data_IF_941186723584
#
_entry.id   IF_941186723584
#
_cell.length_a   1.000
_cell.length_b   1.000
_cell.length_c   1.000
_cell.angle_alpha   90.00
_cell.angle_beta   90.00
_cell.angle_gamma   90.00
#
_symmetry.space_group_name_H-M   'P 1'
#
loop_
_entity.id
_entity.type
_entity.pdbx_description
1 polymer ?
#
# COMPACT_ATOMS: atom_id res chain seq x y z
N UNK A 1 5.34 -4.54 -3.87
CA UNK A 1 5.22 -5.14 -5.30
C UNK A 1 5.47 -3.88 -6.33
N UNK A 2 6.30 -4.10 -7.43
CA UNK A 2 6.41 -3.05 -8.71
C UNK A 2 6.35 -4.33 -9.60
N UNK A 3 5.85 -3.37 -10.59
CA UNK A 3 6.03 -4.15 -12.34
C UNK A 3 7.00 -4.54 -12.32
N UNK A 4 7.37 -6.29 -12.60
CA UNK A 4 8.40 -6.69 -13.00
C UNK A 4 9.41 -5.91 -14.55
N UNK A 5 10.30 -5.47 -13.85
CA UNK A 5 11.28 -4.20 -14.96
C UNK A 5 11.85 -5.13 -15.69
N UNK A 6 11.60 -6.51 -15.86
CA UNK A 6 12.16 -7.30 -17.23
C UNK A 6 11.19 -7.38 -17.85
N UNK A 7 10.24 -8.05 -17.53
CA UNK A 7 9.19 -8.16 -18.72
C UNK A 7 7.90 -7.27 -18.58
N UNK A 8 7.85 -6.20 -18.00
CA UNK A 8 6.80 -5.33 -17.48
C UNK A 8 5.27 -6.39 -17.75
N UNK A 9 5.56 -7.03 -17.14
CA UNK A 9 4.36 -8.15 -17.07
C UNK A 9 3.10 -7.34 -15.94
N UNK A 10 1.65 -6.95 -16.10
CA UNK A 10 0.84 -6.29 -14.87
C UNK A 10 1.30 -7.54 -13.74
N UNK A 11 0.77 -6.65 -12.68
CA UNK A 11 0.63 -7.29 -11.53
C UNK A 11 -0.60 -8.43 -11.39
N UNK A 12 -1.70 -8.07 -12.14
CA UNK A 12 -2.73 -8.58 -12.06
C UNK A 12 -3.35 -8.75 -10.40
N UNK A 13 -3.90 -9.58 -10.23
CA UNK A 13 -4.42 -10.69 -8.51
C UNK A 13 -3.40 -11.10 -8.07
N UNK A 14 -2.12 -10.98 -8.20
CA UNK A 14 -1.35 -11.56 -7.75
C UNK A 14 -0.85 -10.43 -5.97
N UNK A 15 -0.78 -9.27 -5.90
CA UNK A 15 -0.43 -8.95 -4.83
C UNK A 15 -1.91 -9.29 -3.77
N UNK A 16 -3.06 -9.09 -4.32
CA UNK A 16 -4.28 -9.79 -3.39
C UNK A 16 -3.81 -11.30 -2.93
N UNK A 17 -3.87 -12.08 -3.87
CA UNK A 17 -3.40 -13.53 -3.88
C UNK A 17 -2.53 -13.92 -2.49
N UNK A 18 -1.55 -13.08 -2.52
CA UNK A 18 0.02 -13.05 -1.80
C UNK A 18 -0.73 -12.49 -0.23
N UNK A 19 -1.40 -11.48 -0.36
CA UNK A 19 -1.71 -10.65 1.42
C UNK A 19 -3.01 -11.43 1.81
N UNK A 20 -3.52 -12.33 0.59
CA UNK A 20 -4.71 -13.04 1.44
C UNK A 20 -3.81 -14.31 2.34
N UNK A 21 -2.99 -15.11 1.60
CA UNK A 21 -2.06 -16.32 1.45
C UNK A 21 -1.39 -16.00 3.04
N UNK A 22 -0.63 -14.83 3.20
CA UNK A 22 -0.22 -13.94 4.45
C UNK A 22 -0.91 -14.16 5.35
N UNK A 23 -2.37 -13.36 5.65
CA UNK A 23 -3.16 -13.54 6.70
C UNK A 23 -3.47 -14.33 6.97
N UNK A 24 -4.13 -15.66 5.78
CA UNK A 24 -4.05 -17.24 6.23
C UNK A 24 -3.10 -17.75 7.02
N UNK A 25 -1.77 -17.72 6.73
CA UNK A 25 -0.63 -18.45 7.51
C UNK A 25 -0.62 -17.81 8.80
N UNK A 26 -0.81 -16.03 9.01
CA UNK A 26 -0.49 -16.05 10.07
C UNK A 26 -1.47 -15.85 11.34
N UNK A 27 -2.54 -16.43 10.87
CA UNK A 27 -3.76 -16.48 11.82
C UNK A 27 -3.60 -17.79 12.03
N UNK A 28 -3.22 -19.22 11.08
CA UNK A 28 -2.79 -20.57 11.30
C UNK A 28 -2.03 -20.55 12.07
N UNK A 29 -1.25 -20.07 12.60
CA UNK A 29 -0.05 -19.88 13.37
C UNK A 29 0.11 -19.11 14.11
N UNK A 30 -0.90 -18.63 15.28
CA UNK A 30 -1.09 -17.14 15.67
C UNK A 30 -0.53 -17.84 17.31
N UNK A 31 -0.70 -19.54 17.47
CA UNK A 31 0.00 -19.39 18.50
C UNK A 31 1.79 -19.64 18.58
N UNK A 32 2.12 -20.05 17.52
CA UNK A 32 3.22 -19.80 17.42
C UNK A 32 3.90 -18.55 17.28
N UNK A 33 3.31 -17.80 16.78
CA UNK A 33 3.60 -15.89 16.92
C UNK A 33 3.31 -15.55 18.29
N UNK A 34 2.49 -16.15 18.89
CA UNK A 34 2.10 -15.38 20.65
C UNK A 34 0.84 -14.45 20.58
N UNK A 35 0.29 -14.42 19.28
CA UNK A 35 -0.63 -13.55 18.63
C UNK A 35 -2.08 -13.94 18.39
N UNK A 36 -3.04 -12.86 19.15
CA UNK A 36 -4.48 -13.39 19.27
C UNK A 36 -5.01 -13.38 17.90
N UNK A 37 -5.78 -14.66 17.00
CA UNK A 37 -5.93 -14.46 15.67
C UNK A 37 -7.06 -14.12 15.14
N UNK A 38 -7.89 -13.43 16.12
CA UNK A 38 -8.95 -12.67 15.77
C UNK A 38 -8.55 -10.99 15.99
N UNK A 39 -7.43 -11.00 16.30
CA UNK A 39 -6.78 -9.78 15.88
C UNK A 39 -5.73 -9.03 15.14
N UNK A 40 -5.74 -9.83 14.38
CA UNK A 40 -5.24 -8.99 12.91
C UNK A 40 -5.17 -7.89 12.33
N UNK A 41 -4.46 -6.98 12.02
CA UNK A 41 -5.12 -5.59 11.62
C UNK A 41 -4.12 -5.89 10.14
N UNK A 42 -4.47 -5.09 9.01
CA UNK A 42 -3.71 -4.83 8.12
C UNK A 42 -3.31 -2.92 7.79
N UNK A 43 -2.43 -2.62 7.44
CA UNK A 43 -1.90 -1.60 7.54
C UNK A 43 -1.48 -1.48 6.12
N UNK A 44 -1.89 -0.16 5.48
CA UNK A 44 -1.17 -0.45 4.14
C UNK A 44 -0.82 1.42 3.51
N UNK A 45 -0.43 1.99 2.76
CA UNK A 45 0.31 3.11 2.40
C UNK A 45 0.21 3.52 0.62
N UNK A 46 -0.33 4.19 0.62
CA UNK A 46 -0.81 4.39 -1.02
C UNK A 46 -1.00 3.53 -1.59
N UNK A 47 -0.34 2.96 -2.76
CA UNK A 47 -1.10 1.67 -3.07
C UNK A 47 -0.54 0.73 -2.63
N UNK A 48 -0.33 0.78 -1.32
CA UNK A 48 -0.08 -0.60 -0.12
C UNK A 48 -1.71 -0.71 0.44
N UNK A 49 -1.77 0.78 0.62
CA UNK A 49 -3.71 1.44 1.39
C UNK A 49 -4.53 0.63 0.22
N UNK A 50 -4.36 0.52 -1.12
CA UNK A 50 -5.24 -0.11 -2.11
C UNK A 50 -5.24 -1.91 -1.80
N UNK A 51 -4.23 -2.14 -1.67
CA UNK A 51 -3.90 -3.49 -1.59
C UNK A 51 -4.58 -3.95 0.11
N UNK A 52 -4.63 -3.26 0.75
CA UNK A 52 -5.10 -3.50 2.30
C UNK A 52 -6.63 -3.60 2.20
N UNK A 53 -6.90 -2.40 1.67
CA UNK A 53 -8.42 -1.83 1.51
C UNK A 53 -9.27 -3.20 -0.10
N UNK A 54 -8.94 -3.51 -0.94
CA UNK A 54 -8.75 -4.83 -1.90
C UNK A 54 -9.39 -5.63 -1.17
N UNK A 55 -8.50 -6.07 -0.16
CA UNK A 55 -8.28 -7.77 0.88
C UNK A 55 -9.66 -7.53 1.47
N UNK A 56 -9.31 -6.45 2.29
CA UNK A 56 -10.96 -6.05 3.24
C UNK A 56 -12.41 -5.99 2.62
N UNK A 57 -12.43 -5.83 1.58
CA UNK A 57 -14.01 -5.79 0.38
C UNK A 57 -13.81 -7.02 -0.48
N UNK A 58 -12.73 -7.15 -0.98
CA UNK A 58 -12.77 -8.55 -1.89
C UNK A 58 -12.64 -10.05 -1.12
N UNK A 59 -12.75 -10.15 0.37
CA UNK A 59 -11.48 -11.00 1.20
C UNK A 59 -12.46 -12.61 0.45
N UNK A 60 -14.02 -12.53 0.63
CA UNK A 60 -14.82 -13.85 0.02
C UNK A 60 -14.49 -14.20 -1.83
N UNK A 61 -13.74 -13.48 -2.41
CA UNK A 61 -14.07 -13.68 -3.42
C UNK A 61 -12.33 -14.45 -3.82
N UNK A 62 -11.47 -14.16 -2.71
CA UNK A 62 -10.29 -14.54 -2.76
C UNK A 62 -9.72 -16.19 -2.01
N UNK A 63 -10.17 -17.33 -3.04
CA UNK A 63 -9.90 -18.52 -2.58
C UNK A 63 -8.04 -18.76 -3.23
N UNK A 64 -7.89 -19.91 -1.76
CA UNK A 64 -5.83 -20.71 -1.51
C UNK A 64 -6.37 -21.60 -2.72
N UNK A 65 -5.39 -22.17 -3.16
CA UNK A 65 -5.39 -23.20 -4.04
C UNK A 65 -4.57 -24.06 -3.38
N UNK A 66 -4.62 -24.10 -1.86
CA UNK A 66 -4.18 -24.77 -0.92
C UNK A 66 -5.43 -24.84 0.10
N UNK A 67 -5.70 -26.18 0.35
CA UNK A 67 -6.98 -26.45 1.17
C UNK A 67 -6.75 -26.20 2.73
N UNK A 68 -5.73 -26.33 2.88
CA UNK A 68 -5.33 -25.98 4.69
C UNK A 68 -5.33 -24.85 4.71
N UNK A 69 -5.46 -24.05 3.45
CA UNK A 69 -5.23 -22.56 4.36
C UNK A 69 -6.67 -21.69 3.76
N UNK A 70 -6.94 -22.54 2.60
CA UNK A 70 -8.39 -21.89 1.86
C UNK A 70 -9.73 -22.02 3.26
N UNK A 71 -9.73 -23.09 4.36
CA UNK A 71 -10.08 -23.27 5.22
C UNK A 71 -9.91 -22.54 6.62
N UNK A 72 -9.08 -21.18 6.27
CA UNK A 72 -8.48 -20.19 7.35
C UNK A 72 -8.98 -18.76 6.39
N UNK A 73 -9.76 -18.60 7.79
CA UNK A 73 -10.16 -16.62 7.09
C UNK A 73 -8.96 -15.70 6.55
N UNK A 74 -8.85 -15.29 5.50
CA UNK A 74 -8.61 -14.55 5.05
C UNK A 74 -8.35 -12.70 5.22
N UNK A 75 -10.13 -12.72 6.21
CA UNK A 75 -10.85 -11.05 6.51
C UNK A 75 -9.42 -10.70 7.39
N UNK A 76 -8.96 -9.29 7.34
CA UNK A 76 -8.57 -8.83 8.35
C UNK A 76 -9.42 -8.30 9.15
N UNK A 77 -8.98 -8.48 10.45
CA UNK A 77 -10.27 -8.18 11.46
C UNK A 77 -10.28 -6.23 12.11
N UNK A 78 -9.10 -5.27 11.15
CA UNK A 78 -9.39 -4.02 11.11
C UNK A 78 -7.90 -3.77 10.16
N UNK A 79 -8.35 -2.63 8.94
CA UNK A 79 -7.58 -1.84 7.96
C UNK A 79 -7.20 -0.77 8.62
N UNK A 80 -5.72 0.05 8.55
CA UNK A 80 -4.81 1.00 8.07
C UNK A 80 -5.19 1.67 6.75
N UNK A 81 -5.27 2.76 6.48
CA UNK A 81 -5.57 3.04 5.41
C UNK A 81 -4.39 4.70 4.90
N UNK A 82 -3.91 4.47 5.25
CA UNK A 82 -2.67 5.74 5.00
C UNK A 82 -2.56 6.14 3.86
N UNK A 83 -2.93 7.16 2.99
CA UNK A 83 -3.20 7.78 1.47
C UNK A 83 -3.94 7.38 0.64
N UNK A 84 -4.09 6.23 0.96
CA UNK A 84 -4.68 4.89 -0.06
C UNK A 84 -5.12 5.46 -1.58
N UNK A 85 -4.89 4.50 -2.71
CA UNK A 85 -5.23 4.38 -3.80
C UNK A 85 -6.86 4.07 -3.29
N UNK A 86 -7.83 4.16 -4.27
CA UNK A 86 -9.08 3.79 -3.75
C UNK A 86 -10.01 3.31 -5.35
N UNK A 87 -9.82 4.68 -5.87
CA UNK A 87 -11.07 4.64 -6.95
C UNK A 87 -10.02 4.90 -8.58
N UNK A 88 -10.26 3.99 -9.82
CA UNK A 88 -10.13 4.58 -10.86
C UNK A 88 -11.23 5.17 -11.48
N UNK A 89 -12.29 5.64 -10.83
CA UNK A 89 -12.59 6.66 -11.35
C UNK A 89 -12.01 8.04 -11.94
N UNK A 90 -12.58 9.27 -11.31
CA UNK A 90 -11.98 10.21 -11.48
C UNK A 90 -10.91 10.95 -11.03
N UNK A 91 -10.97 10.50 -9.56
CA UNK A 91 -9.55 10.98 -9.02
C UNK A 91 -8.97 9.72 -8.77
N UNK A 92 -8.88 8.70 -9.94
CA UNK A 92 -7.63 7.94 -9.88
C UNK A 92 -6.33 7.79 -10.22
N UNK A 93 -5.48 7.42 -9.44
CA UNK A 93 -4.25 7.37 -9.68
C UNK A 93 -3.77 6.44 -10.61
N UNK A 94 -3.61 6.84 -12.07
CA UNK A 94 -3.37 5.72 -13.18
C UNK A 94 -2.08 4.92 -13.31
N UNK A 95 -1.17 5.41 -12.89
CA UNK A 95 0.14 4.59 -12.62
C UNK A 95 -0.25 3.20 -12.12
N UNK A 96 -1.19 3.24 -10.98
CA UNK A 96 -1.26 2.58 -10.04
C UNK A 96 -2.02 0.95 -10.60
N UNK A 97 -2.96 1.73 -11.53
CA UNK A 97 -4.17 0.45 -12.46
C UNK A 97 -3.00 0.25 -13.61
N UNK A 98 -2.24 1.35 -14.10
CA UNK A 98 -1.29 0.41 -15.37
C UNK A 98 -0.31 -0.46 -15.03
N UNK A 99 0.06 -0.42 -13.07
CA UNK A 99 0.69 -2.07 -12.63
C UNK A 99 0.52 -2.69 -12.80
N UNK A 100 -1.30 -2.76 -11.94
CA UNK A 100 -2.24 -3.86 -11.93
C UNK A 100 -2.33 -4.71 -13.46
N UNK A 101 -2.74 -3.77 -14.42
CA UNK A 101 -3.91 -3.98 -15.81
C UNK A 101 -3.04 -4.02 -16.79
N UNK A 102 -1.83 -2.78 -16.75
CA UNK A 102 -1.33 -2.90 -18.05
C UNK A 102 -2.15 -1.34 -18.76
N UNK A 103 -1.24 -0.96 -19.80
CA UNK A 103 -1.76 0.09 -20.19
C UNK A 103 -3.48 0.30 -20.95
N UNK A 104 -4.00 -0.94 -21.05
CA UNK A 104 -5.15 -0.77 -21.91
C UNK A 104 -6.58 -1.72 -20.86
N UNK A 105 -6.66 -1.55 -19.30
CA UNK A 105 -7.32 -2.03 -18.89
C UNK A 105 -8.71 -2.44 -19.08
N UNK A 106 -9.34 -3.69 -19.13
CA UNK A 106 -10.86 -3.59 -19.21
C UNK A 106 -11.68 -2.81 -17.81
N UNK A 107 -12.76 -2.26 -18.68
CA UNK A 107 -13.30 -1.87 -17.77
C UNK A 107 -13.78 -2.33 -16.35
N UNK A 108 -14.34 -3.82 -16.57
CA UNK A 108 -14.68 -4.75 -15.45
C UNK A 108 -13.55 -4.98 -14.54
N UNK A 109 -12.69 -4.76 -14.97
CA UNK A 109 -11.25 -4.76 -13.65
C UNK A 109 -11.05 -3.64 -13.07
N UNK A 110 -10.94 -2.43 -13.84
CA UNK A 110 -11.02 -1.05 -13.02
C UNK A 110 -12.29 -0.88 -11.91
N UNK A 111 -13.65 -1.52 -12.47
CA UNK A 111 -14.62 -1.53 -11.37
C UNK A 111 -14.46 -2.07 -10.68
N UNK A 112 -14.18 -3.54 -10.49
CA UNK A 112 -13.70 -4.73 -9.50
C UNK A 112 -12.40 -3.61 -8.51
N UNK A 113 -11.52 -3.16 -8.97
CA UNK A 113 -10.58 -2.58 -8.30
C UNK A 113 -11.10 -0.71 -8.41
N UNK A 114 -12.22 -0.53 -7.87
CA UNK A 114 -12.73 0.80 -7.40
C UNK A 114 -13.29 0.56 -6.56
N UNK A 115 -12.58 0.56 -5.28
CA UNK A 115 -13.32 -0.42 -3.73
C UNK A 115 -14.09 0.28 -2.99
N UNK A 116 -14.17 1.58 -3.52
CA UNK A 116 -15.52 2.09 -2.68
C UNK A 116 -16.28 1.48 -3.02
N UNK A 117 -17.08 0.67 -4.52
CA UNK A 117 -17.76 0.09 -4.86
C UNK A 117 -18.38 -1.15 -4.38
N UNK A 118 -17.27 -1.49 -3.68
CA UNK A 118 -17.28 -3.18 -3.18
C UNK A 118 -17.45 -2.86 -1.55
N UNK A 119 -17.76 -1.67 -0.82
CA UNK A 119 -17.61 -1.78 0.84
C UNK A 119 -19.24 -2.79 0.85
N UNK A 120 -19.53 -3.78 1.76
CA UNK A 120 -19.95 -4.20 2.43
C UNK A 120 -20.54 -4.41 3.83
N UNK A 121 -21.39 -4.68 4.50
CA UNK A 121 -21.60 -4.93 6.28
C UNK A 121 -20.36 -5.93 6.66
N UNK A 122 -19.81 -6.79 5.87
CA UNK A 122 -18.78 -7.59 6.06
C UNK A 122 -17.21 -6.80 5.75
N UNK A 123 -16.94 -5.67 5.75
CA UNK A 123 -15.70 -5.35 5.33
C UNK A 123 -15.58 -4.74 6.67
N UNK A 124 -14.10 -4.94 7.03
CA UNK A 124 -13.58 -4.96 8.72
C UNK A 124 -13.61 -3.43 9.20
N UNK A 125 -13.44 -3.10 10.36
CA UNK A 125 -13.12 -1.23 10.57
C UNK A 125 -12.46 -1.33 10.08
N UNK A 126 -12.62 0.27 9.39
CA UNK A 126 -11.33 0.81 8.86
C UNK A 126 -11.05 2.12 9.32
N UNK A 127 -9.42 2.32 9.36
CA UNK A 127 -9.10 3.78 10.05
C UNK A 127 -8.39 4.25 8.48
N UNK A 128 -8.83 5.45 8.03
CA UNK A 128 -7.98 6.56 7.13
C UNK A 128 -7.39 7.51 7.52
N UNK A 129 -6.32 7.89 7.13
CA UNK A 129 -5.87 9.12 6.81
C UNK A 129 -5.28 9.56 5.56
N UNK A 130 -5.45 10.78 5.57
CA UNK A 130 -4.67 11.62 4.28
C UNK A 130 -4.13 13.23 4.36
N UNK A 131 -3.44 13.87 3.45
CA UNK A 131 -3.50 15.24 3.66
C UNK A 131 -4.13 15.58 2.27
N UNK A 132 -4.86 17.20 2.65
CA UNK A 132 -5.95 17.73 2.00
C UNK A 132 -4.99 18.13 0.49
N UNK A 133 -3.85 18.40 0.34
CA UNK A 133 -2.84 18.88 -0.27
C UNK A 133 -2.46 17.52 -1.07
N UNK A 134 -2.21 16.57 -0.71
CA UNK A 134 -1.87 15.18 -1.68
C UNK A 134 -1.90 15.70 -3.44
N UNK A 135 -0.92 15.57 -4.03
CA UNK A 135 -1.12 16.20 -5.65
C UNK A 135 -0.67 14.65 -6.30
N UNK A 136 -0.57 13.57 -5.62
CA UNK A 136 -0.34 12.11 -6.52
C UNK A 136 -1.52 11.40 -6.18
N UNK A 137 -2.32 11.10 -5.04
CA UNK A 137 -3.30 10.15 -4.71
C UNK A 137 -4.50 11.42 -4.45
N UNK A 138 -4.78 12.32 -5.17
CA UNK A 138 -6.23 12.73 -4.50
C UNK A 138 -6.71 12.69 -3.41
N UNK A 139 -7.29 13.41 -2.43
CA UNK A 139 -7.87 13.27 -1.25
C UNK A 139 -9.07 12.50 -1.80
N UNK A 140 -10.04 12.67 -2.41
CA UNK A 140 -11.03 11.86 -3.25
C UNK A 140 -11.01 10.74 -2.40
N UNK A 141 -10.12 10.28 -2.87
CA UNK A 141 -10.20 8.49 -2.47
C UNK A 141 -10.50 8.43 -1.36
N UNK A 142 -9.91 9.01 -0.10
CA UNK A 142 -10.34 8.35 1.19
C UNK A 142 -11.59 9.09 1.76
N UNK A 143 -12.42 9.89 0.48
CA UNK A 143 -13.66 10.83 1.57
C UNK A 143 -14.27 9.72 0.48
N UNK A 144 -14.23 8.93 -0.85
CA UNK A 144 -15.08 7.87 -1.29
C UNK A 144 -15.00 6.64 -0.52
N UNK A 145 -14.32 5.90 -0.02
CA UNK A 145 -14.19 4.73 0.63
C UNK A 145 -14.49 5.10 2.11
N UNK A 146 -14.29 6.09 2.83
CA UNK A 146 -15.42 6.62 3.79
C UNK A 146 -16.90 7.23 4.04
N UNK A 147 -17.07 7.49 3.25
CA UNK A 147 -18.78 7.30 2.89
C UNK A 147 -19.42 6.27 2.35
N UNK A 148 -18.87 5.17 1.77
CA UNK A 148 -18.87 4.30 1.25
C UNK A 148 -19.09 3.12 2.84
N UNK A 149 -18.32 3.44 3.32
CA UNK A 149 -18.33 2.42 4.70
C UNK A 149 -19.76 3.34 5.67
N UNK A 150 -19.79 4.61 5.57
CA UNK A 150 -21.04 4.77 6.52
C UNK A 150 -22.07 4.30 5.78
N UNK A 151 -22.61 4.50 4.64
CA UNK A 151 -23.27 3.89 3.46
C UNK A 151 -23.40 2.47 4.08
N UNK A 152 -22.48 1.23 4.12
CA UNK A 152 -22.43 0.60 4.22
C UNK A 152 -22.52 -0.11 6.25
N UNK A 153 -22.53 1.00 7.06
CA UNK A 153 -22.85 0.58 8.25
C UNK A 153 -21.49 0.20 8.58
N UNK A 154 -20.20 0.07 8.30
CA UNK A 154 -18.80 -0.45 9.11
C UNK A 154 -18.20 0.81 9.97
N UNK A 155 -17.90 0.07 10.74
CA UNK A 155 -17.46 1.25 11.87
C UNK A 155 -16.34 1.87 10.99
N UNK A 156 -15.89 3.16 11.30
CA UNK A 156 -14.74 4.01 10.51
C UNK A 156 -13.92 5.24 11.54
N UNK A 157 -12.84 5.62 11.38
CA UNK A 157 -12.36 6.72 11.80
C UNK A 157 -11.80 7.40 10.51
N UNK A 158 -11.71 8.43 10.36
CA UNK A 158 -11.25 9.08 9.15
C UNK A 158 -10.76 10.50 9.14
N UNK A 159 -9.02 10.60 9.35
CA UNK A 159 -8.45 11.89 9.41
C UNK A 159 -7.78 12.44 8.36
N UNK A 160 -8.11 13.43 7.90
CA UNK A 160 -7.68 14.16 6.85
C UNK A 160 -7.21 15.71 7.39
N UNK A 161 -5.93 15.44 7.42
CA UNK A 161 -4.93 16.68 7.42
C UNK A 161 -5.02 17.70 6.58
N UNK A 162 -4.80 18.89 7.09
CA UNK A 162 -5.01 20.47 6.23
C UNK A 162 -3.72 20.68 5.19
N UNK A 163 -2.90 19.99 5.56
CA UNK A 163 -1.80 20.02 4.45
C UNK A 163 -0.71 18.73 4.79
N UNK A 164 -0.20 18.50 3.76
CA UNK A 164 1.21 17.92 2.99
C UNK A 164 1.14 17.43 2.02
N UNK A 165 2.30 16.83 1.92
CA UNK A 165 2.56 15.81 0.63
C UNK A 165 2.56 14.41 0.64
N UNK A 166 1.98 14.23 -0.26
CA UNK A 166 1.96 12.39 -0.59
C UNK A 166 3.14 11.48 0.46
N UNK A 167 3.36 10.53 0.79
CA UNK A 167 4.27 10.01 1.44
C UNK A 167 4.62 10.02 2.87
N UNK A 168 4.14 10.94 3.49
CA UNK A 168 4.48 11.36 4.92
C UNK A 168 3.83 10.38 6.15
N UNK A 169 4.18 9.23 5.80
CA UNK A 169 3.28 8.04 6.84
C UNK A 169 4.79 8.33 8.07
N UNK A 170 6.08 8.04 7.65
CA UNK A 170 6.89 8.64 8.98
C UNK A 170 7.08 9.91 9.77
N UNK A 171 6.56 10.93 8.78
CA UNK A 171 6.57 12.43 8.98
C UNK A 171 7.48 12.84 10.18
N UNK A 172 8.81 12.56 9.93
CA UNK A 172 9.95 12.91 11.26
C UNK A 172 11.07 14.00 10.22
N UNK A 173 11.45 14.37 11.71
CA UNK A 173 12.97 15.81 10.72
C UNK A 173 13.60 14.64 10.00
N UNK A 174 13.98 13.64 10.73
CA UNK A 174 14.97 12.77 9.66
C UNK A 174 14.51 11.99 8.14
N UNK A 175 12.91 11.87 7.95
CA UNK A 175 12.67 11.78 6.91
C UNK A 175 12.52 13.34 5.82
N UNK A 176 12.02 14.11 6.29
CA UNK A 176 12.34 15.38 5.79
C UNK A 176 13.81 15.70 5.44
N UNK A 177 14.42 15.52 6.20
CA UNK A 177 16.20 15.42 5.73
C UNK A 177 16.72 14.50 4.66
N UNK A 178 15.85 13.39 4.50
CA UNK A 178 16.36 12.41 4.07
C UNK A 178 17.42 11.85 4.69
N UNK A 179 17.51 11.73 6.07
CA UNK A 179 18.49 11.06 6.65
C UNK A 179 17.97 9.51 6.93
N UNK A 180 18.96 8.65 6.58
CA UNK A 180 19.14 7.27 6.53
C UNK A 180 18.06 6.84 5.64
N UNK A 181 18.35 7.57 3.91
CA UNK A 181 17.53 6.99 2.86
C UNK A 181 18.59 6.33 2.15
N UNK A 182 18.72 4.92 2.44
CA UNK A 182 19.08 4.06 1.81
C UNK A 182 18.23 3.63 0.47
N UNK A 183 18.86 3.82 -0.86
CA UNK A 183 18.32 3.31 -2.22
C UNK A 183 17.26 2.13 -2.00
N UNK A 184 17.14 1.63 -1.46
CA UNK A 184 16.97 -0.09 -1.05
C UNK A 184 16.96 -0.89 -2.25
N UNK A 185 15.62 -0.36 -2.67
CA UNK A 185 14.95 -0.48 -4.00
C UNK A 185 16.51 -0.75 -5.31
N UNK A 186 16.66 0.37 -5.63
CA UNK A 186 17.85 0.89 -6.59
C UNK A 186 19.15 0.07 -6.66
N UNK A 187 19.05 -0.20 -5.07
CA UNK A 187 20.25 -0.83 -4.81
C UNK A 187 20.08 -2.67 -5.05
N UNK A 188 18.68 -3.41 -4.94
CA UNK A 188 18.46 -4.74 -5.18
C UNK A 188 18.67 -4.70 -6.27
N UNK A 189 18.19 -3.36 -7.53
CA UNK A 189 17.98 -3.91 -8.66
C UNK A 189 19.42 -4.06 -9.48
N UNK A 190 20.74 -3.01 -9.03
CA UNK A 190 21.90 -2.84 -8.92
C UNK A 190 22.61 -4.32 -8.81
N UNK A 191 22.48 -4.61 -7.75
CA UNK A 191 22.69 -6.11 -7.02
C UNK A 191 22.25 -7.09 -8.44
N UNK A 192 21.05 -7.37 -8.34
CA UNK A 192 20.27 -8.05 -9.41
C UNK A 192 20.94 -8.05 -10.91
N UNK A 193 21.25 -6.70 -11.25
CA UNK A 193 22.22 -6.63 -12.51
C UNK A 193 23.22 -7.02 -12.38
N UNK A 194 24.15 -7.29 -11.42
CA UNK A 194 25.52 -7.80 -10.93
C UNK A 194 25.44 -8.86 -11.22
N UNK A 195 24.55 -10.12 -10.30
CA UNK A 195 24.02 -11.09 -10.38
C UNK A 195 24.34 -11.73 -11.65
N UNK A 196 23.06 -10.95 -12.69
CA UNK A 196 23.15 -11.64 -13.91
C UNK A 196 24.22 -11.42 -14.59
N UNK A 197 24.90 -10.48 -14.54
CA UNK A 197 26.29 -10.35 -15.48
C UNK A 197 27.21 -11.59 -15.11
N UNK A 198 26.99 -12.00 -13.91
CA UNK A 198 28.00 -12.97 -12.90
C UNK A 198 27.94 -14.51 -13.69
N UNK A 199 26.46 -14.39 -14.06
CA UNK A 199 25.63 -15.84 -14.67
C UNK A 199 25.52 -16.27 -13.68
N UNK A 200 25.11 -16.53 -11.97
CA UNK A 200 24.27 -16.24 -10.68
C UNK A 200 23.01 -16.63 -11.33
N UNK A 201 22.04 -16.28 -12.53
CA UNK A 201 20.55 -15.79 -12.22
C UNK A 201 20.30 -17.06 -14.02
N UNK A 202 19.35 -17.33 -13.91
CA UNK A 202 18.51 -17.64 -15.51
C UNK A 202 18.68 -16.75 -16.38
N UNK A 203 18.68 -15.33 -16.14
CA UNK A 203 18.47 -14.55 -17.31
C UNK A 203 20.01 -14.08 -18.12
N UNK A 204 19.57 -14.13 -19.08
CA UNK A 204 20.43 -13.72 -20.63
C UNK A 204 21.38 -12.33 -19.78
N UNK A 205 22.71 -12.84 -19.89
CA UNK A 205 23.79 -11.14 -19.84
C UNK A 205 23.13 -9.60 -19.81
N UNK A 206 22.48 -9.70 -21.20
CA UNK A 206 21.77 -8.43 -21.81
C UNK A 206 21.00 -7.83 -21.09
N UNK A 207 20.32 -8.89 -20.30
CA UNK A 207 19.50 -8.35 -19.30
C UNK A 207 20.33 -7.56 -18.42
N UNK A 208 20.91 -8.15 -17.71
CA UNK A 208 21.71 -7.47 -16.59
C UNK A 208 22.40 -6.90 -16.75
N UNK A 209 22.74 -5.98 -18.47
CA UNK A 209 23.36 -5.12 -18.86
C UNK A 209 22.25 -3.80 -18.90
N UNK A 210 21.22 -4.21 -19.21
CA UNK A 210 20.29 -2.99 -19.28
C UNK A 210 19.33 -2.54 -18.53
N UNK A 211 19.25 -3.70 -17.24
CA UNK A 211 19.12 -3.33 -15.99
C UNK A 211 20.15 -2.13 -15.57
N UNK A 212 21.37 -2.71 -15.73
CA UNK A 212 22.37 -1.57 -15.06
C UNK A 212 22.79 -0.25 -15.88
N UNK A 213 22.18 -0.16 -16.91
CA UNK A 213 22.40 0.97 -17.54
C UNK A 213 20.91 1.57 -17.25
N UNK A 214 19.71 1.15 -17.14
CA UNK A 214 18.65 1.98 -16.56
C UNK A 214 18.70 2.93 -14.99
N UNK A 215 19.06 1.75 -14.74
CA UNK A 215 19.25 1.56 -13.17
C UNK A 215 20.42 1.55 -11.94
N UNK A 216 21.33 1.15 -12.41
CA UNK A 216 22.55 1.03 -11.90
C UNK A 216 23.46 2.33 -11.83
N UNK A 217 23.22 3.60 -11.86
CA UNK A 217 23.74 4.52 -11.77
C UNK A 217 23.85 5.24 -10.21
N UNK A 218 24.59 5.06 -9.21
CA UNK A 218 24.56 5.73 -8.40
C UNK A 218 24.68 7.36 -8.65
N UNK A 219 24.36 8.42 -9.15
CA UNK A 219 23.35 9.46 -8.56
C UNK A 219 23.52 9.64 -6.91
N UNK A 220 23.66 10.86 -6.53
CA UNK A 220 22.98 11.20 -5.77
C UNK A 220 21.79 11.98 -6.27
N UNK A 221 20.96 11.18 -5.06
CA UNK A 221 19.70 11.31 -5.37
C UNK A 221 19.20 13.09 -5.34
N UNK A 222 18.97 13.80 -6.35
CA UNK A 222 18.67 15.60 -6.17
C UNK A 222 18.17 15.65 -4.94
N UNK A 223 17.83 16.58 -4.18
CA UNK A 223 17.59 16.80 -2.55
C UNK A 223 15.92 16.77 -3.07
N UNK A 224 15.52 16.19 -2.59
CA UNK A 224 13.46 15.91 -3.02
C UNK A 224 13.18 17.27 -2.60
N UNK A 225 13.61 18.15 -1.62
CA UNK A 225 12.63 19.48 -1.48
C UNK A 225 13.65 20.38 -1.56
N UNK A 226 13.16 21.45 -1.63
CA UNK A 226 13.85 22.94 -1.95
C UNK A 226 13.93 22.89 -0.15
N UNK A 227 14.50 24.53 -0.14
CA UNK A 227 14.72 24.89 1.12
C UNK A 227 13.38 25.46 1.84
N UNK A 228 12.91 26.13 0.85
CA UNK A 228 11.32 26.58 1.45
C UNK A 228 10.33 25.58 1.27
N UNK A 229 10.44 24.50 0.62
CA UNK A 229 9.35 23.90 0.77
C UNK A 229 9.60 22.18 2.16
N UNK A 230 11.01 22.53 2.54
CA UNK A 230 12.05 21.77 4.08
C UNK A 230 11.05 22.57 5.34
N UNK A 231 10.92 23.99 5.07
CA UNK A 231 10.34 25.26 6.06
C UNK A 231 8.91 24.95 6.29
N UNK A 232 8.39 24.96 4.79
CA UNK A 232 6.92 24.65 4.99
C UNK A 232 6.61 22.98 5.79
N UNK A 233 7.08 21.99 4.79
CA UNK A 233 6.74 20.90 5.42
C UNK A 233 6.80 20.45 7.04
N UNK A 234 8.26 21.38 7.43
CA UNK A 234 8.28 21.29 8.92
C UNK A 234 7.29 21.84 9.74
N UNK A 235 6.76 22.81 8.84
CA UNK A 235 5.09 23.17 10.22
C UNK A 235 4.12 22.27 10.38
N UNK A 236 3.51 21.31 9.33
CA UNK A 236 3.08 19.92 8.90
C UNK A 236 3.67 18.75 9.82
N UNK A 237 4.59 18.48 9.72
CA UNK A 237 5.37 17.51 10.05
C UNK A 237 4.59 16.68 11.66
N UNK A 238 4.22 17.84 12.88
CA UNK A 238 3.79 17.59 14.42
C UNK A 238 2.26 16.84 14.02
N UNK A 239 1.44 17.60 12.94
CA UNK A 239 0.48 17.59 12.80
C UNK A 239 -0.19 15.82 12.30
N UNK A 240 0.51 16.32 11.03
CA UNK A 240 0.64 14.84 10.16
C UNK A 240 1.30 13.59 10.97
N UNK A 241 2.32 13.43 11.75
CA UNK A 241 3.11 12.58 12.74
C UNK A 241 1.84 11.68 13.53
N UNK A 242 0.66 12.55 14.17
CA UNK A 242 -0.17 12.56 15.25
C UNK A 242 -0.65 11.01 14.63
N UNK A 243 -0.94 10.75 13.08
CA UNK A 243 -1.32 9.80 12.87
C UNK A 243 -1.28 8.54 14.08
N UNK A 244 -0.05 7.97 13.76
CA UNK A 244 0.12 6.73 14.44
C UNK A 244 -0.47 6.75 15.79
N UNK A 245 -0.54 8.07 16.80
CA UNK A 245 -1.21 7.68 18.10
C UNK A 245 -3.12 7.87 17.59
N UNK A 246 -3.52 8.10 16.74
CA UNK A 246 -4.62 8.02 16.43
C UNK A 246 -5.25 6.69 16.08
N UNK A 247 -4.41 6.03 14.96
CA UNK A 247 -4.35 4.95 14.53
C UNK A 247 -4.73 3.78 16.11
N UNK A 248 -3.52 4.02 16.73
CA UNK A 248 -3.05 3.47 18.06
C UNK A 248 -4.61 3.16 19.53
N UNK A 249 -4.66 4.28 19.04
CA UNK A 249 -5.75 4.77 19.91
C UNK A 249 -7.43 4.06 19.69
N UNK A 250 -7.50 4.44 18.14
CA UNK A 250 -8.68 3.66 17.42
C UNK A 250 -8.40 2.38 17.46
N UNK A 251 -7.33 1.27 17.00
CA UNK A 251 -7.28 -0.07 17.37
C UNK A 251 -7.38 -0.42 18.90
N UNK A 252 -7.10 -0.02 19.58
CA UNK A 252 -7.44 -0.41 20.90
C UNK A 252 -9.05 -0.18 21.27
N UNK A 253 -9.78 1.18 21.04
CA UNK A 253 -11.01 0.82 21.27
C UNK A 253 -11.57 -0.36 20.09
N UNK A 254 -11.49 -0.42 18.57
CA UNK A 254 -12.22 -1.62 18.07
C UNK A 254 -11.51 -3.08 18.83
N UNK A 255 -10.66 -3.21 19.56
CA UNK A 255 -10.36 -4.48 20.15
C UNK A 255 -10.75 -4.33 21.80
N UNK A 256 -11.27 -3.49 22.07
CA UNK A 256 -11.51 -2.98 23.64
C UNK A 256 -10.64 -3.56 24.66
N UNK A 257 -8.77 -2.58 24.04
CA UNK A 257 -8.12 -2.98 24.99
C UNK A 257 -7.10 -2.03 25.58
#
# INVERSE_FOLDING_TARGET
YTVNPLDEVPLGMQPLQDISRAIRMIRRKAEEYRITPEKIAVCGFSAGGHLCASLSVHWKDIKDPDPVYDRVSNRPDAAILAYPVITAGKAAHPGSFVALFGENPDQKDLDYMSLEKHVTADTPPCFLWQTATDESVPVENSYLFAKACKEAGVPYAHHVFSDGVHGMSVATEDWLEERGREPYTMEQIRLLGEAILRGETRFEKKTGEELLAKYGISRPAPEKWSRDEKEHLRKVLKEVGAWRMLAKCWLAAVWDV
#
